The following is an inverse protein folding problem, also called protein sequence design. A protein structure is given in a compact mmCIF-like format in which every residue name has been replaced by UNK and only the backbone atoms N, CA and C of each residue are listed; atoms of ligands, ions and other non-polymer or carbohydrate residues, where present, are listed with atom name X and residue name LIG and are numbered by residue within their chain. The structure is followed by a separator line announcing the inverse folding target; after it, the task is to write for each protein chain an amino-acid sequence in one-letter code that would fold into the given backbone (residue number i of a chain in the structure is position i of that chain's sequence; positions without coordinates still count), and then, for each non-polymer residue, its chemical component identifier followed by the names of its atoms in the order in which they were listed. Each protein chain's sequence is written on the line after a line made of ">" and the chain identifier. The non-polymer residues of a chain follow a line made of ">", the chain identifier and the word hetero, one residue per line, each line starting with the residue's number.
data_IF_726242960781
#
_entry.id   IF_726242960781
#
_cell.length_a   1.000
_cell.length_b   1.000
_cell.length_c   1.000
_cell.angle_alpha   90.00
_cell.angle_beta   90.00
_cell.angle_gamma   90.00
#
_symmetry.space_group_name_H-M   'P 1'
#
loop_
_entity.id
_entity.type
_entity.pdbx_description
1 polymer ?
#
# COMPACT_ATOMS: atom_id res chain seq x y z
N UNK A 1 2.81 -14.99 64.08
CA UNK A 1 3.61 -15.39 63.10
C UNK A 1 2.55 -16.50 62.39
N UNK A 2 2.74 -17.30 62.93
CA UNK A 2 1.53 -18.45 61.82
C UNK A 2 0.20 -18.09 61.54
N UNK A 3 -0.36 -17.07 62.02
CA UNK A 3 -1.76 -16.50 61.96
C UNK A 3 -2.21 -15.54 60.26
N UNK A 4 -0.87 -15.03 60.42
CA UNK A 4 -0.56 -13.96 59.01
C UNK A 4 0.08 -14.96 57.68
N UNK A 5 0.57 -15.86 57.98
CA UNK A 5 1.00 -17.00 56.18
C UNK A 5 -0.29 -17.36 56.25
N UNK A 6 -1.22 -17.83 57.15
CA UNK A 6 -2.45 -18.42 56.48
C UNK A 6 -3.50 -17.60 56.07
N UNK A 7 -3.59 -16.04 56.00
CA UNK A 7 -4.11 -14.80 56.02
C UNK A 7 -4.01 -14.81 53.99
N UNK A 8 -2.56 -14.76 54.23
CA UNK A 8 -1.61 -14.52 52.55
C UNK A 8 -2.21 -15.42 51.80
N UNK A 9 -2.54 -16.91 52.40
CA UNK A 9 -2.79 -17.70 51.11
C UNK A 9 -3.83 -17.62 50.91
N UNK A 10 -4.75 -17.85 52.02
CA UNK A 10 -6.07 -17.54 51.51
C UNK A 10 -6.67 -16.48 50.57
N UNK A 11 -5.98 -15.36 50.49
CA UNK A 11 -6.06 -14.15 49.70
C UNK A 11 -5.37 -14.60 47.98
N UNK A 12 -4.43 -15.35 48.19
CA UNK A 12 -3.88 -15.49 47.05
C UNK A 12 -5.04 -16.70 46.23
N UNK A 13 -5.26 -17.78 46.96
CA UNK A 13 -6.61 -18.62 46.49
C UNK A 13 -7.67 -17.97 45.80
N UNK A 14 -8.01 -16.52 46.54
CA UNK A 14 -9.12 -16.14 46.22
C UNK A 14 -9.10 -15.29 44.70
N UNK A 15 -7.66 -14.74 44.60
CA UNK A 15 -7.27 -13.84 43.28
C UNK A 15 -7.48 -14.85 42.15
N UNK A 16 -6.55 -16.57 42.98
CA UNK A 16 -6.55 -17.29 41.23
C UNK A 16 -8.01 -17.58 41.11
N UNK A 17 -9.18 -17.61 41.30
CA UNK A 17 -10.32 -17.80 41.44
C UNK A 17 -11.44 -16.80 40.97
N UNK A 18 -10.54 -15.40 40.74
CA UNK A 18 -11.12 -15.10 39.87
C UNK A 18 -10.93 -14.45 38.91
N UNK A 19 -10.26 -14.77 38.14
CA UNK A 19 -9.21 -14.55 36.83
C UNK A 19 -10.01 -15.08 35.38
N UNK A 20 -11.47 -16.16 35.74
CA UNK A 20 -11.95 -16.96 34.65
C UNK A 20 -13.22 -15.68 34.05
N UNK A 21 -12.68 -14.86 33.24
CA UNK A 21 -13.63 -14.22 32.49
C UNK A 21 -13.23 -14.42 31.20
N UNK A 22 -14.31 -15.56 30.65
CA UNK A 22 -14.22 -16.10 29.41
C UNK A 22 -14.76 -14.94 28.34
N UNK A 23 -13.77 -14.65 27.45
CA UNK A 23 -14.17 -13.57 26.61
C UNK A 23 -15.25 -13.90 25.99
N UNK A 24 -16.31 -13.36 26.01
CA UNK A 24 -17.26 -13.24 25.06
C UNK A 24 -17.05 -12.98 23.49
N UNK A 25 -17.69 -14.34 23.04
CA UNK A 25 -16.62 -13.84 21.86
C UNK A 25 -18.53 -13.01 20.47
N UNK A 26 -18.12 -11.88 20.09
CA UNK A 26 -19.17 -10.85 19.93
C UNK A 26 -18.91 -10.81 18.37
N UNK A 27 -19.48 -11.57 17.69
CA UNK A 27 -20.05 -11.38 16.06
C UNK A 27 -20.67 -10.44 15.34
N UNK A 28 -20.18 -9.42 14.71
CA UNK A 28 -20.81 -8.55 13.96
C UNK A 28 -21.23 -9.15 12.72
N UNK A 29 -23.02 -8.67 12.30
CA UNK A 29 -23.46 -8.88 11.11
C UNK A 29 -22.59 -8.30 10.38
N UNK A 30 -22.26 -9.28 9.07
CA UNK A 30 -23.31 -10.33 8.72
C UNK A 30 -22.78 -11.83 9.66
N UNK A 31 -22.45 -12.01 10.28
CA UNK A 31 -20.77 -13.09 10.68
C UNK A 31 -22.30 -13.51 12.16
N UNK A 32 -22.41 -14.55 12.11
CA UNK A 32 -22.81 -15.55 13.35
C UNK A 32 -21.41 -16.49 14.27
N UNK A 33 -22.12 -16.72 15.47
CA UNK A 33 -21.53 -17.14 16.34
C UNK A 33 -21.32 -18.93 16.14
N UNK A 34 -20.30 -19.55 15.55
CA UNK A 34 -19.96 -21.22 15.30
C UNK A 34 -18.94 -21.57 16.53
N UNK A 35 -19.27 -22.47 16.71
CA UNK A 35 -18.13 -23.30 18.09
C UNK A 35 -17.53 -22.16 18.86
N UNK A 36 -16.08 -21.72 18.65
CA UNK A 36 -15.51 -20.59 19.37
C UNK A 36 -14.76 -19.55 18.46
N UNK A 37 -16.15 -19.46 17.16
CA UNK A 37 -15.47 -18.49 16.34
C UNK A 37 -16.52 -17.59 15.90
N UNK A 38 -16.41 -16.63 14.85
CA UNK A 38 -17.80 -16.19 13.97
C UNK A 38 -17.07 -16.75 12.67
N UNK A 39 -18.46 -16.88 12.03
CA UNK A 39 -18.56 -17.39 10.19
C UNK A 39 -19.80 -16.48 9.63
N UNK A 40 -19.34 -16.35 8.18
CA UNK A 40 -20.34 -15.79 7.42
C UNK A 40 -21.37 -16.32 7.36
N UNK A 41 -22.95 -15.58 7.24
CA UNK A 41 -24.07 -15.95 6.74
C UNK A 41 -24.66 -14.77 6.26
N UNK A 42 -24.13 -15.07 5.22
CA UNK A 42 -24.29 -14.02 3.91
C UNK A 42 -26.04 -13.89 3.60
N UNK A 43 -26.64 -14.98 3.43
CA UNK A 43 -28.13 -14.87 2.93
C UNK A 43 -28.88 -15.07 4.12
N UNK A 44 -28.37 -14.08 5.65
CA UNK A 44 -29.07 -14.20 7.22
C UNK A 44 -30.23 -15.37 7.35
N UNK A 45 -29.63 -16.61 7.16
CA UNK A 45 -30.01 -17.56 7.43
C UNK A 45 -30.03 -18.36 8.74
N UNK A 46 -28.76 -17.72 9.35
CA UNK A 46 -28.65 -18.52 10.49
C UNK A 46 -27.58 -19.73 10.26
N UNK A 47 -27.02 -19.74 9.02
CA UNK A 47 -26.44 -21.55 8.94
C UNK A 47 -25.12 -20.67 8.28
N UNK A 48 -23.81 -21.27 8.82
CA UNK A 48 -22.30 -20.76 8.71
C UNK A 48 -22.43 -21.21 7.31
N UNK A 49 -22.44 -20.02 5.91
CA UNK A 49 -21.94 -20.35 4.67
C UNK A 49 -20.47 -21.37 4.50
N UNK A 50 -20.42 -22.07 4.06
CA UNK A 50 -19.25 -23.15 3.38
C UNK A 50 -18.41 -21.55 3.28
N UNK A 51 -17.56 -21.12 4.02
CA UNK A 51 -16.39 -20.13 2.90
C UNK A 51 -15.83 -21.41 2.47
N UNK A 52 -16.04 -21.52 0.87
CA UNK A 52 -15.32 -22.50 0.06
C UNK A 52 -13.70 -21.99 0.15
N UNK A 53 -13.21 -22.83 0.92
CA UNK A 53 -11.65 -22.88 1.20
C UNK A 53 -11.73 -23.64 -0.25
N UNK A 54 -10.75 -22.17 -1.03
CA UNK A 54 -10.47 -22.62 -2.31
C UNK A 54 -8.92 -23.37 -2.43
N UNK A 55 -9.97 -24.51 -2.05
CA UNK A 55 -8.91 -26.23 -2.05
C UNK A 55 -8.32 -25.82 -3.55
N UNK A 56 -7.26 -25.56 -3.58
CA UNK A 56 -6.38 -25.52 -4.79
C UNK A 56 -7.01 -26.81 -5.55
N UNK A 57 -7.22 -27.15 -6.39
CA UNK A 57 -7.63 -28.02 -7.44
C UNK A 57 -6.41 -28.06 -7.99
N UNK A 58 -5.32 -28.98 -8.21
CA UNK A 58 -4.43 -29.45 -9.27
C UNK A 58 -5.60 -30.03 -10.45
N UNK A 59 -5.51 -29.35 -11.77
CA UNK A 59 -6.46 -29.73 -12.77
C UNK A 59 -5.24 -29.96 -13.66
N UNK A 60 -5.67 -31.29 -13.33
CA UNK A 60 -5.19 -32.82 -14.30
C UNK A 60 -5.62 -32.67 -15.50
N UNK A 61 -4.55 -32.14 -16.90
CA UNK A 61 -4.83 -31.67 -18.05
C UNK A 61 -5.45 -33.01 -18.38
N UNK A 62 -6.62 -33.65 -19.15
CA UNK A 62 -7.09 -34.79 -19.60
C UNK A 62 -7.54 -33.66 -21.02
N UNK A 63 -6.46 -34.22 -22.10
CA UNK A 63 -6.73 -34.15 -23.15
C UNK A 63 -7.85 -34.27 -24.55
N UNK A 64 -8.68 -33.06 -24.70
CA UNK A 64 -9.59 -33.10 -25.24
C UNK A 64 -9.06 -33.33 -26.99
N UNK A 65 -9.20 -33.89 -27.98
CA UNK A 65 -8.90 -33.74 -29.09
C UNK A 65 -10.55 -33.26 -29.75
N UNK A 66 -10.53 -32.05 -30.36
CA UNK A 66 -11.41 -31.86 -31.26
C UNK A 66 -11.22 -31.30 -32.45
N UNK A 67 -11.44 -31.91 -33.60
CA UNK A 67 -11.33 -31.86 -35.03
C UNK A 67 -11.41 -30.46 -35.22
N UNK A 68 -10.98 -29.30 -35.85
CA UNK A 68 -11.60 -27.98 -36.74
C UNK A 68 -11.09 -28.13 -38.07
N UNK A 69 -11.56 -28.79 -38.97
CA UNK A 69 -11.33 -28.54 -40.54
C UNK A 69 -12.50 -27.19 -40.55
N UNK A 70 -11.14 -26.24 -41.65
CA UNK A 70 -12.14 -25.35 -42.14
C UNK A 70 -12.12 -23.67 -41.52
N UNK A 71 -11.17 -23.28 -41.67
CA UNK A 71 -10.68 -21.94 -41.85
C UNK A 71 -9.92 -21.52 -43.12
N UNK A 72 -10.68 -20.36 -44.20
CA UNK A 72 -10.05 -20.05 -45.38
C UNK A 72 -8.88 -19.52 -45.05
N UNK A 73 -7.80 -19.29 -45.75
CA UNK A 73 -6.80 -18.44 -45.97
C UNK A 73 -7.50 -17.05 -46.60
N UNK A 74 -7.43 -15.92 -45.35
CA UNK A 74 -7.34 -14.81 -45.43
C UNK A 74 -6.05 -14.16 -45.38
N UNK A 75 -5.76 -13.75 -47.02
CA UNK A 75 -4.58 -13.39 -47.29
C UNK A 75 -4.86 -11.82 -46.72
N UNK A 76 -3.94 -11.78 -45.65
CA UNK A 76 -3.82 -10.22 -45.41
C UNK A 76 -2.96 -9.68 -46.03
N UNK A 77 -3.03 -8.67 -47.19
CA UNK A 77 -2.12 -7.71 -47.40
C UNK A 77 -1.56 -6.95 -46.76
N UNK A 78 0.10 -7.00 -46.13
CA UNK A 78 1.03 -6.46 -45.42
C UNK A 78 0.85 -5.23 -46.19
N UNK A 79 0.65 -4.12 -45.72
CA UNK A 79 0.85 -2.20 -46.06
C UNK A 79 1.88 -2.04 -45.28
N UNK A 80 2.87 -2.38 -45.91
CA UNK A 80 4.38 -2.04 -45.12
C UNK A 80 3.86 -0.39 -45.18
N UNK A 81 3.42 0.40 -44.20
CA UNK A 81 4.17 2.15 -43.85
C UNK A 81 3.82 1.79 -42.65
N UNK A 82 5.58 1.46 -41.69
CA UNK A 82 5.82 1.95 -40.81
C UNK A 82 6.53 3.10 -40.59
N UNK A 83 5.75 4.21 -40.06
CA UNK A 83 5.95 5.25 -39.58
C UNK A 83 6.34 5.02 -38.24
N UNK A 84 7.89 4.80 -38.26
CA UNK A 84 8.57 4.76 -36.83
C UNK A 84 8.83 6.44 -36.77
N UNK A 85 7.86 6.25 -35.41
CA UNK A 85 7.85 7.79 -34.35
C UNK A 85 9.39 7.23 -34.05
N UNK A 86 10.36 8.06 -34.41
CA UNK A 86 11.35 8.30 -33.52
C UNK A 86 10.58 9.00 -32.21
N UNK A 87 10.74 8.97 -31.16
CA UNK A 87 10.57 9.07 -29.93
C UNK A 87 12.15 9.72 -29.39
N UNK A 88 12.86 10.39 -30.15
CA UNK A 88 13.88 10.96 -29.39
C UNK A 88 13.56 12.57 -28.88
N UNK A 89 12.94 12.64 -27.92
CA UNK A 89 13.35 13.41 -26.90
C UNK A 89 13.21 12.33 -25.11
N UNK A 90 14.29 12.17 -24.86
CA UNK A 90 14.88 11.72 -23.88
C UNK A 90 15.21 12.65 -23.52
N UNK A 91 14.55 13.94 -22.41
CA UNK A 91 14.73 15.07 -21.66
C UNK A 91 15.74 15.10 -21.03
N UNK A 92 16.91 15.74 -21.46
CA UNK A 92 18.21 15.55 -21.02
C UNK A 92 18.37 16.20 -19.66
N UNK A 93 18.05 15.07 -18.52
CA UNK A 93 18.18 15.53 -17.01
C UNK A 93 19.78 15.65 -16.31
N UNK A 94 20.64 15.71 -16.79
CA UNK A 94 21.97 15.46 -16.56
C UNK A 94 21.78 17.19 -15.72
N UNK A 95 21.76 18.59 -15.79
CA UNK A 95 21.93 19.68 -15.74
C UNK A 95 20.74 20.33 -14.97
N UNK A 96 20.29 19.52 -14.08
CA UNK A 96 19.69 19.84 -12.92
C UNK A 96 20.29 19.30 -11.98
N UNK A 97 21.05 20.98 -11.23
CA UNK A 97 21.63 20.51 -9.65
C UNK A 97 20.41 20.31 -8.68
N UNK A 98 19.72 19.29 -9.00
CA UNK A 98 18.64 18.66 -7.36
C UNK A 98 19.80 18.13 -6.04
N UNK A 99 20.60 19.36 -5.64
CA UNK A 99 20.62 18.94 -4.18
C UNK A 99 20.13 17.96 -3.02
N UNK A 100 18.99 17.93 -3.59
CA UNK A 100 17.12 18.00 -2.65
C UNK A 100 16.51 17.58 -3.52
N UNK A 101 16.14 15.87 -3.32
CA UNK A 101 15.01 15.19 -4.10
C UNK A 101 15.03 14.05 -3.52
N UNK A 102 14.10 13.21 -4.46
CA UNK A 102 13.32 12.17 -4.26
C UNK A 102 14.24 11.12 -4.30
N UNK A 103 15.72 11.15 -5.17
CA UNK A 103 16.79 10.35 -5.32
C UNK A 103 17.11 9.76 -3.99
N UNK A 104 17.23 10.66 -2.83
CA UNK A 104 17.99 10.42 -1.69
C UNK A 104 16.84 10.60 -0.52
N UNK A 105 15.68 10.17 -0.97
CA UNK A 105 14.77 10.29 -0.05
C UNK A 105 15.18 9.44 1.67
N UNK A 106 15.52 8.03 1.49
CA UNK A 106 15.81 7.14 2.78
C UNK A 106 17.33 7.64 3.54
N UNK A 107 17.99 8.57 2.93
CA UNK A 107 18.86 9.51 3.37
C UNK A 107 18.43 10.56 4.62
N UNK A 108 17.06 11.04 4.11
CA UNK A 108 16.95 12.07 5.20
C UNK A 108 16.05 11.31 6.29
N UNK A 109 16.20 10.52 6.45
CA UNK A 109 14.89 9.27 7.68
C UNK A 109 16.15 8.75 8.09
N UNK A 110 17.54 8.48 7.16
CA UNK A 110 18.58 7.71 8.60
C UNK A 110 19.48 8.32 9.84
N UNK A 111 19.60 7.35 10.75
CA UNK A 111 19.82 8.11 11.79
C UNK A 111 19.07 9.26 12.58
N UNK A 112 17.90 9.76 12.39
CA UNK A 112 16.78 10.63 12.93
C UNK A 112 16.14 10.12 14.61
N UNK A 113 15.98 10.54 15.09
CA UNK A 113 15.62 9.57 16.56
C UNK A 113 14.06 9.66 16.15
N UNK A 114 13.68 8.26 16.23
CA UNK A 114 12.45 7.59 16.10
C UNK A 114 11.09 8.02 16.57
N UNK A 115 10.89 9.14 15.69
CA UNK A 115 8.97 9.18 15.56
C UNK A 115 8.69 9.18 14.51
N UNK A 116 8.78 8.07 13.55
CA UNK A 116 7.96 7.93 12.35
C UNK A 116 7.10 7.89 12.20
N UNK A 117 5.47 7.84 10.97
CA UNK A 117 4.49 7.85 11.10
C UNK A 117 3.97 7.35 9.69
N UNK A 118 3.44 6.20 9.06
CA UNK A 118 2.72 6.17 8.15
C UNK A 118 1.28 6.65 8.47
N UNK A 119 0.76 7.53 7.75
CA UNK A 119 -0.32 8.43 8.16
C UNK A 119 -1.16 7.66 6.99
N UNK A 120 -2.80 7.47 6.65
CA UNK A 120 -3.46 6.80 6.25
C UNK A 120 -4.59 7.52 6.26
N UNK A 121 -5.63 8.21 5.15
CA UNK A 121 -7.23 8.54 5.37
C UNK A 121 -7.91 7.74 6.30
N UNK A 122 -8.47 8.19 7.19
CA UNK A 122 -10.06 7.01 7.71
C UNK A 122 -10.88 6.79 7.03
N UNK A 123 -11.12 7.15 5.91
CA UNK A 123 -12.30 6.51 4.94
C UNK A 123 -11.42 5.95 3.60
N UNK A 124 -10.10 5.63 4.00
CA UNK A 124 -9.43 4.78 2.90
C UNK A 124 -9.90 3.27 3.36
N UNK A 125 -8.80 2.40 1.87
CA UNK A 125 -9.83 0.93 1.69
C UNK A 125 -8.19 0.63 2.82
N UNK A 126 -8.69 -0.85 3.24
CA UNK A 126 -7.49 -1.77 3.54
C UNK A 126 -6.30 -1.86 2.70
N UNK A 127 -6.07 -1.71 1.71
CA UNK A 127 -5.25 -1.33 0.45
C UNK A 127 -4.47 -0.27 0.80
N UNK A 128 -4.66 0.52 1.19
CA UNK A 128 -3.79 1.54 1.66
C UNK A 128 -3.03 1.06 2.81
N UNK A 129 -3.17 0.43 3.99
CA UNK A 129 -2.62 -0.07 4.53
C UNK A 129 -1.49 -0.73 4.59
N UNK A 130 -2.33 -2.06 3.52
CA UNK A 130 -0.99 -2.95 2.61
C UNK A 130 -0.44 -2.35 2.26
N UNK A 131 -0.12 -1.39 1.47
CA UNK A 131 0.70 0.05 0.75
C UNK A 131 1.78 0.46 1.73
N UNK A 132 1.37 0.79 2.59
CA UNK A 132 2.24 1.30 3.87
C UNK A 132 3.30 0.11 4.57
N UNK A 133 2.52 -0.79 4.60
CA UNK A 133 3.13 -2.11 4.91
C UNK A 133 4.20 -2.59 4.21
N UNK A 134 3.93 -2.31 2.78
CA UNK A 134 5.53 -2.96 2.22
C UNK A 134 6.00 -2.09 1.63
N UNK A 135 6.21 -0.81 2.64
CA UNK A 135 6.98 0.47 2.17
C UNK A 135 8.14 0.17 2.87
N UNK A 136 6.89 -0.06 4.61
CA UNK A 136 7.85 -0.35 5.79
C UNK A 136 8.73 -1.79 5.83
N UNK A 137 8.56 -2.68 5.19
CA UNK A 137 9.37 -4.23 4.74
C UNK A 137 10.47 -3.72 4.11
N UNK A 138 10.01 -3.01 2.82
CA UNK A 138 11.37 -2.34 2.50
C UNK A 138 12.30 -1.21 2.92
N UNK A 139 11.60 -0.50 3.55
CA UNK A 139 12.33 0.42 3.95
C UNK A 139 13.00 0.14 5.45
N UNK A 140 12.69 -1.35 6.28
CA UNK A 140 13.42 -1.69 7.35
C UNK A 140 14.95 -2.90 6.86
N UNK A 141 14.56 -3.04 5.05
CA UNK A 141 15.78 -3.51 4.93
C UNK A 141 16.89 -2.99 4.78
N UNK A 142 16.44 -1.77 3.97
CA UNK A 142 17.84 -0.67 3.74
C UNK A 142 18.35 0.36 4.49
N UNK A 143 16.86 0.93 4.98
CA UNK A 143 17.15 1.88 6.68
C UNK A 143 17.32 1.12 8.10
N UNK A 144 18.37 0.28 8.07
CA UNK A 144 18.95 -0.12 9.30
C UNK A 144 17.94 -0.04 10.61
N UNK A 145 17.83 -1.30 10.83
CA UNK A 145 16.69 -1.47 12.21
C UNK A 145 16.76 -0.85 13.73
N UNK A 146 17.71 0.23 13.54
CA UNK A 146 18.18 1.62 14.80
C UNK A 146 16.85 2.10 14.88
N UNK A 147 15.91 2.38 13.50
CA UNK A 147 14.76 3.09 13.20
C UNK A 147 13.63 2.33 14.29
N UNK A 148 13.28 2.57 15.04
CA UNK A 148 12.15 1.69 15.62
C UNK A 148 11.18 1.58 14.72
N UNK A 149 9.73 0.54 15.25
CA UNK A 149 8.79 0.15 14.40
C UNK A 149 7.92 1.79 13.94
N UNK A 150 8.17 2.01 12.39
CA UNK A 150 6.78 2.79 11.87
C UNK A 150 5.10 2.22 12.44
N UNK A 151 4.57 3.38 12.83
CA UNK A 151 2.96 3.12 13.18
C UNK A 151 2.36 3.37 12.35
N UNK A 152 1.62 2.85 11.97
CA UNK A 152 0.67 3.41 10.51
C UNK A 152 -0.64 3.94 11.81
N UNK A 153 -1.03 4.85 11.11
CA UNK A 153 -2.03 6.09 12.26
C UNK A 153 -2.70 6.52 11.32
N UNK A 154 -4.10 7.06 11.75
CA UNK A 154 -5.16 7.38 10.64
C UNK A 154 -4.75 9.13 10.79
N UNK A 155 -4.87 10.04 9.63
CA UNK A 155 -4.97 11.32 9.33
C UNK A 155 -5.88 11.93 10.60
N UNK A 156 -6.64 12.02 11.03
CA UNK A 156 -7.76 12.03 12.35
C UNK A 156 -7.04 12.05 13.67
N UNK A 157 -6.12 10.74 13.73
CA UNK A 157 -5.18 10.90 14.98
C UNK A 157 -3.80 11.79 14.80
N UNK A 158 -3.90 11.85 13.36
CA UNK A 158 -2.47 12.38 13.25
C UNK A 158 -2.61 14.23 14.01
N UNK A 159 -1.79 14.52 15.00
CA UNK A 159 -1.46 15.64 15.35
C UNK A 159 0.04 16.63 14.77
N UNK A 160 -0.51 17.00 13.73
CA UNK A 160 0.98 17.93 13.61
C UNK A 160 2.00 18.43 13.98
N UNK A 161 3.20 18.07 14.95
CA UNK A 161 3.60 18.26 15.39
C UNK A 161 4.82 18.54 14.16
N UNK A 162 4.94 20.15 14.92
CA UNK A 162 6.71 20.53 13.58
C UNK A 162 7.37 19.53 13.41
N UNK A 163 8.08 18.38 14.08
CA UNK A 163 8.99 17.45 14.53
C UNK A 163 8.86 16.78 14.21
N UNK A 164 7.23 15.88 13.60
CA UNK A 164 7.46 14.71 12.72
C UNK A 164 7.48 14.45 11.80
N UNK A 165 7.97 13.10 11.55
CA UNK A 165 8.60 12.64 9.93
C UNK A 165 7.38 11.62 9.68
N UNK A 166 7.07 11.57 8.58
CA UNK A 166 5.85 10.71 8.41
C UNK A 166 5.62 10.71 6.60
N UNK A 167 5.14 9.66 6.39
CA UNK A 167 5.10 9.20 4.91
C UNK A 167 3.63 9.36 4.74
N UNK A 168 2.60 10.00 3.91
CA UNK A 168 1.35 9.94 4.18
C UNK A 168 0.96 9.12 2.57
N UNK A 169 -0.20 8.62 2.94
CA UNK A 169 -0.91 7.82 1.82
C UNK A 169 -2.05 8.18 1.55
N UNK A 170 -2.75 8.46 0.53
CA UNK A 170 -4.04 8.78 0.41
C UNK A 170 -4.64 8.54 -1.28
N UNK A 171 -5.67 8.00 -1.41
CA UNK A 171 -6.41 8.34 -2.56
C UNK A 171 -7.00 10.04 -2.37
N UNK A 172 -6.95 10.76 -3.75
CA UNK A 172 -8.09 12.14 -4.21
C UNK A 172 -9.13 11.73 -2.73
N UNK A 173 -8.88 12.93 -2.38
CA UNK A 173 -10.28 13.05 -0.95
C UNK A 173 -10.19 12.45 0.62
N UNK A 174 -9.25 11.51 0.17
CA UNK A 174 -9.55 10.28 1.38
C UNK A 174 -9.05 10.56 2.40
N UNK A 175 -7.70 11.56 2.54
CA UNK A 175 -6.54 11.68 3.59
C UNK A 175 -6.79 13.13 3.41
N UNK A 176 -7.63 14.21 4.49
CA UNK A 176 -7.26 14.91 5.13
C UNK A 176 -6.17 16.13 5.26
N UNK A 177 -5.59 14.98 6.05
CA UNK A 177 -3.99 15.60 6.26
C UNK A 177 -3.14 16.05 5.04
N UNK A 178 -3.33 15.51 4.14
CA UNK A 178 -2.50 15.50 2.49
C UNK A 178 -2.89 16.95 2.00
N UNK A 179 -4.76 16.89 1.75
CA UNK A 179 -4.71 18.20 1.83
C UNK A 179 -4.77 19.47 2.65
N UNK A 180 -4.61 19.53 3.65
CA UNK A 180 -4.10 20.48 4.37
C UNK A 180 -2.58 20.45 4.06
N UNK A 181 -1.93 19.99 3.79
CA UNK A 181 -0.48 20.21 3.83
C UNK A 181 -0.05 20.55 2.46
N UNK A 182 -1.01 20.43 1.46
CA UNK A 182 -0.69 21.00 -0.16
C UNK A 182 -1.64 21.74 -0.35
N UNK A 183 -2.31 22.42 0.40
CA UNK A 183 -3.13 23.61 0.30
C UNK A 183 -4.65 23.07 -0.97
N UNK A 184 -5.52 22.06 -1.01
CA UNK A 184 -6.53 21.73 -1.66
C UNK A 184 -7.33 21.89 -0.97
N UNK A 185 -8.26 22.86 -2.13
CA UNK A 185 -9.42 23.21 -1.49
C UNK A 185 -10.56 22.37 -2.50
N UNK A 186 -10.31 21.47 -2.91
CA UNK A 186 -11.23 20.92 -4.30
C UNK A 186 -10.02 19.38 -4.41
N UNK A 187 -10.36 18.31 -3.87
CA UNK A 187 -9.14 17.19 -4.14
C UNK A 187 -9.09 16.65 -5.62
N UNK A 188 -10.65 17.13 -6.33
CA UNK A 188 -10.84 16.66 -6.97
C UNK A 188 -9.67 17.59 -8.61
N UNK A 189 -9.47 18.52 -8.13
CA UNK A 189 -8.78 19.64 -9.12
C UNK A 189 -7.37 19.52 -8.76
N UNK A 190 -6.52 18.62 -7.72
CA UNK A 190 -5.76 18.27 -8.12
C UNK A 190 -4.89 17.08 -8.93
N UNK A 191 -5.27 16.30 -9.19
CA UNK A 191 -4.81 15.15 -9.57
C UNK A 191 -5.82 15.16 -10.46
N UNK A 192 -5.75 14.37 -12.13
CA UNK A 192 -6.95 13.74 -12.84
C UNK A 192 -6.76 12.62 -12.79
N UNK A 193 -7.97 11.57 -13.06
CA UNK A 193 -8.24 10.11 -13.60
C UNK A 193 -6.66 9.78 -13.99
N UNK A 194 -6.08 8.60 -13.71
CA UNK A 194 -5.08 8.09 -13.83
C UNK A 194 -3.62 8.63 -13.70
N UNK A 195 -3.93 9.61 -12.61
CA UNK A 195 -2.72 10.32 -12.68
C UNK A 195 -2.42 10.14 -10.88
N UNK A 196 -0.91 10.30 -10.62
CA UNK A 196 -0.34 10.16 -9.16
C UNK A 196 0.53 10.38 -9.22
N UNK A 197 1.62 10.82 -7.70
CA UNK A 197 2.27 11.68 -7.53
C UNK A 197 3.03 11.24 -6.20
N UNK A 198 4.03 11.43 -6.13
CA UNK A 198 5.25 10.87 -5.03
C UNK A 198 5.70 12.68 -4.80
N UNK A 199 5.68 13.36 -3.61
CA UNK A 199 5.96 14.63 -3.18
C UNK A 199 7.43 14.62 -2.16
N UNK A 200 8.39 15.52 -2.07
CA UNK A 200 8.76 15.26 -0.62
C UNK A 200 8.50 16.72 -0.53
N UNK A 201 8.38 16.94 1.27
CA UNK A 201 8.07 18.29 1.80
C UNK A 201 8.76 18.28 2.83
N UNK A 202 9.51 19.85 2.51
CA UNK A 202 10.43 20.27 3.63
C UNK A 202 9.96 21.21 4.66
N UNK A 203 9.66 20.28 6.25
CA UNK A 203 9.65 21.26 7.43
C UNK A 203 10.30 22.32 7.98
N UNK A 204 9.75 23.37 8.44
CA UNK A 204 10.38 24.74 8.60
C UNK A 204 11.76 24.04 9.85
N UNK A 205 11.90 23.15 10.22
CA UNK A 205 13.17 22.36 11.07
C UNK A 205 14.19 21.41 10.15
N UNK A 206 13.89 21.35 8.84
CA UNK A 206 14.42 20.46 8.17
C UNK A 206 14.29 19.36 8.14
N UNK A 207 13.21 18.94 9.23
CA UNK A 207 13.08 17.40 7.94
C UNK A 207 12.15 17.53 7.31
N UNK A 208 11.92 16.26 6.56
CA UNK A 208 11.87 15.98 5.31
C UNK A 208 10.17 14.74 5.20
N UNK A 209 9.30 15.20 4.39
CA UNK A 209 8.19 13.77 4.89
C UNK A 209 8.29 13.54 3.18
N UNK A 210 7.20 12.80 2.85
CA UNK A 210 6.60 12.30 1.72
C UNK A 210 5.36 12.37 1.71
N UNK A 211 4.77 12.54 0.29
CA UNK A 211 3.35 12.44 0.18
C UNK A 211 3.21 11.27 -0.84
N UNK A 212 2.07 10.74 -0.81
CA UNK A 212 2.27 9.60 -2.12
C UNK A 212 0.51 9.90 -2.16
N UNK A 213 0.40 10.16 -3.40
CA UNK A 213 -0.96 10.39 -3.60
C UNK A 213 -1.46 9.92 -5.04
N UNK A 214 -2.47 9.26 -4.74
CA UNK A 214 -3.42 8.71 -5.88
C UNK A 214 -4.80 9.55 -6.62
N UNK A 215 -5.27 9.53 -7.67
CA UNK A 215 -6.86 9.65 -7.91
C UNK A 215 -7.58 8.65 -7.49
N UNK A 216 -6.79 7.46 -8.02
CA UNK A 216 -7.91 6.11 -7.25
C UNK A 216 -6.47 5.58 -6.57
N UNK A 217 -6.99 4.15 -6.25
CA UNK A 217 -6.21 3.19 -5.24
C UNK A 217 -5.20 2.83 -6.46
N UNK A 218 -5.62 1.96 -7.68
CA UNK A 218 -4.44 1.52 -8.36
C UNK A 218 -3.59 2.86 -8.76
N UNK A 219 -3.65 4.04 -9.06
CA UNK A 219 -2.38 5.05 -9.51
C UNK A 219 -1.73 5.31 -8.01
N UNK A 220 -2.44 4.94 -6.80
CA UNK A 220 -1.27 5.35 -5.85
C UNK A 220 -0.91 4.17 -5.09
N UNK A 221 -1.30 2.67 -5.81
CA UNK A 221 -0.55 2.01 -5.83
C UNK A 221 0.87 1.74 -7.13
N UNK A 222 0.44 2.75 -8.00
CA UNK A 222 1.68 2.46 -8.45
C UNK A 222 2.42 3.97 -8.50
N UNK A 223 2.58 4.81 -8.01
CA UNK A 223 3.49 5.67 -7.34
C UNK A 223 4.04 4.98 -5.85
N UNK A 224 3.28 4.09 -5.17
CA UNK A 224 4.11 3.14 -4.07
C UNK A 224 5.17 2.65 -4.49
N UNK A 225 4.83 1.34 -5.44
CA UNK A 225 5.49 0.76 -6.32
C UNK A 225 6.72 1.51 -6.79
N UNK A 226 6.82 2.54 -7.59
CA UNK A 226 7.72 3.15 -8.29
C UNK A 226 8.59 3.74 -7.23
N UNK A 227 8.17 4.02 -5.95
CA UNK A 227 9.02 4.89 -4.80
C UNK A 227 10.18 3.13 -3.98
N UNK A 228 9.50 2.42 -3.95
CA UNK A 228 10.09 1.21 -3.66
C UNK A 228 10.85 0.64 -4.75
N UNK A 229 10.59 0.30 -6.20
CA UNK A 229 11.44 -0.74 -7.01
C UNK A 229 12.54 0.19 -7.56
N UNK A 230 12.26 1.54 -7.77
CA UNK A 230 12.95 2.14 -8.65
C UNK A 230 13.46 3.93 -8.03
N UNK A 231 13.44 3.64 -6.84
CA UNK A 231 14.55 4.77 -5.75
C UNK A 231 15.40 5.84 -7.26
N UNK A 232 16.37 4.78 -7.72
CA UNK A 232 17.38 5.56 -8.59
C UNK A 232 17.06 6.63 -9.68
N UNK A 233 15.53 6.61 -10.11
CA UNK A 233 15.17 7.23 -10.69
C UNK A 233 14.31 8.36 -10.48
N UNK A 234 13.86 8.07 -9.44
CA UNK A 234 13.35 9.10 -8.39
C UNK A 234 14.12 10.70 -8.42
N UNK A 235 13.84 11.65 -9.00
CA UNK A 235 14.39 13.05 -9.44
C UNK A 235 13.98 14.31 -9.11
N UNK A 236 14.11 15.06 -7.89
CA UNK A 236 13.90 16.58 -7.88
C UNK A 236 12.50 16.12 -6.59
N UNK A 237 11.60 17.55 -6.41
CA UNK A 237 11.07 17.04 -5.39
C UNK A 237 9.59 16.69 -5.58
N UNK A 238 9.20 16.52 -6.60
CA UNK A 238 7.95 16.36 -6.81
C UNK A 238 7.84 15.33 -8.14
N UNK A 239 7.15 14.08 -8.61
CA UNK A 239 7.41 13.21 -9.45
C UNK A 239 5.71 12.90 -9.64
N UNK A 240 5.49 13.62 -10.99
CA UNK A 240 3.80 12.89 -11.23
C UNK A 240 4.07 11.91 -12.53
N UNK A 241 2.96 10.58 -11.86
CA UNK A 241 2.76 9.49 -12.99
C UNK A 241 1.30 9.60 -13.76
N UNK A 242 1.25 9.28 -14.67
CA UNK A 242 0.12 9.55 -15.66
C UNK A 242 0.05 8.20 -16.35
N UNK A 243 -1.03 7.63 -16.71
CA UNK A 243 -0.97 6.66 -17.53
C UNK A 243 -0.98 5.03 -17.06
N UNK A 244 -0.30 4.79 -16.03
CA UNK A 244 0.02 3.04 -15.81
C UNK A 244 -0.79 3.09 -14.43
N UNK A 245 -1.83 2.14 -14.79
CA UNK A 245 -2.52 1.31 -13.22
C UNK A 245 -2.45 0.47 -12.79
N UNK A 246 -2.07 0.01 -11.95
CA UNK A 246 -1.66 -1.20 -11.51
C UNK A 246 -2.82 -1.90 -11.29
N UNK A 247 -3.77 -2.96 -11.78
CA UNK A 247 -4.82 -3.36 -11.08
C UNK A 247 -5.01 -4.28 -9.79
N UNK A 248 -6.19 -3.98 -9.25
CA UNK A 248 -6.29 -4.88 -8.19
C UNK A 248 -5.68 -6.35 -8.07
N UNK A 249 -5.98 -7.22 -9.03
CA UNK A 249 -5.13 -8.45 -9.29
C UNK A 249 -3.84 -8.52 -9.36
N UNK A 250 -3.07 -7.36 -10.09
CA UNK A 250 -1.80 -7.51 -9.93
C UNK A 250 -1.38 -7.00 -8.83
N UNK A 251 -1.93 -6.07 -7.74
CA UNK A 251 -1.22 -5.82 -6.61
C UNK A 251 -1.66 -7.20 -5.27
N UNK A 252 -2.69 -7.65 -5.91
CA UNK A 252 -3.26 -9.06 -5.03
C UNK A 252 -2.23 -9.88 -5.26
N UNK A 253 -1.81 -10.35 -6.76
CA UNK A 253 -0.56 -11.37 -6.69
C UNK A 253 0.49 -11.00 -5.75
N UNK A 254 0.99 -10.02 -6.40
CA UNK A 254 2.01 -8.83 -5.79
C UNK A 254 1.99 -9.07 -4.20
N UNK A 255 1.61 -8.69 -3.64
CA UNK A 255 1.37 -9.16 -2.05
C UNK A 255 1.03 -10.50 -1.63
N UNK A 256 0.34 -11.16 -2.33
CA UNK A 256 -0.03 -12.42 -2.09
C UNK A 256 1.13 -13.40 -1.89
N UNK A 257 2.30 -13.09 -2.71
CA UNK A 257 2.89 -14.44 -3.61
C UNK A 257 4.48 -13.93 -2.42
N UNK A 258 4.59 -13.17 -1.50
CA UNK A 258 5.65 -12.87 -0.70
C UNK A 258 6.92 -12.02 -1.60
N UNK A 259 6.55 -11.91 -2.51
CA UNK A 259 8.30 -11.50 -3.27
C UNK A 259 8.40 -10.73 -2.67
N UNK A 260 9.32 -10.40 -2.33
CA UNK A 260 10.36 -9.03 -1.22
C UNK A 260 10.38 -8.10 -2.41
N UNK A 261 10.39 -7.90 -3.59
CA UNK A 261 10.40 -6.86 -4.87
C UNK A 261 9.24 -7.20 -5.71
N UNK A 262 8.32 -5.65 -6.03
CA UNK A 262 7.14 -5.92 -6.62
C UNK A 262 7.47 -6.33 -7.93
N UNK A 263 7.84 -7.53 -8.93
CA UNK A 263 8.09 -7.67 -9.88
C UNK A 263 7.19 -7.34 -11.26
N UNK A 264 7.36 -6.08 -11.00
CA UNK A 264 6.55 -5.28 -12.21
C UNK A 264 6.84 -5.55 -13.65
N UNK A 265 7.43 -6.51 -13.48
CA UNK A 265 8.68 -6.74 -15.11
C UNK A 265 7.68 -7.19 -16.38
N UNK A 266 6.37 -7.15 -16.04
CA UNK A 266 4.90 -7.20 -16.91
C UNK A 266 4.56 -6.57 -17.05
N UNK A 267 4.17 -5.13 -16.18
CA UNK A 267 3.40 -3.85 -16.57
C UNK A 267 4.51 -2.82 -17.51
N UNK A 268 3.50 -2.26 -18.43
CA UNK A 268 4.27 -1.63 -19.17
C UNK A 268 4.74 0.13 -19.05
N UNK A 269 5.76 -0.22 -18.42
CA UNK A 269 6.21 1.44 -17.48
C UNK A 269 7.23 1.97 -18.38
N UNK A 270 7.23 1.26 -19.85
CA UNK A 270 7.39 2.42 -20.76
C UNK A 270 6.59 3.93 -21.28
N UNK A 271 5.09 3.38 -21.23
CA UNK A 271 3.95 4.69 -20.96
C UNK A 271 3.87 5.04 -19.67
N UNK A 272 4.67 5.33 -18.67
CA UNK A 272 4.83 6.20 -17.27
C UNK A 272 5.35 7.26 -18.26
N UNK A 273 4.50 8.47 -17.86
CA UNK A 273 5.11 9.92 -17.89
C UNK A 273 5.36 10.11 -17.12
N UNK A 274 6.72 10.25 -16.80
CA UNK A 274 7.51 10.96 -15.58
C UNK A 274 7.77 12.41 -15.85
N UNK A 275 6.76 13.58 -15.06
CA UNK A 275 7.55 14.80 -14.80
C UNK A 275 8.03 15.39 -13.31
N UNK A 276 9.10 16.31 -13.53
CA UNK A 276 9.35 16.62 -12.25
C UNK A 276 9.60 18.20 -12.20
N UNK A 277 8.67 18.95 -11.30
CA UNK A 277 8.51 20.00 -11.02
C UNK A 277 9.56 20.39 -9.99
#
# INVERSE_FOLDING_TARGET
>A
MKKTIIINLIILLICILTISCSNEIICNDPYIHYEDSCCLDQDENNICDEDIETDSYEVSEEIIKEDTTGIEEIKLEEDESEEVIEVNEIMDLSNYDCKQGLENYIDYFKGKPFNGHYVVGENDTSWVNLMATSLDSYSNLEISPALGNWTIILDSEFSESSDAIYIAFGTSCKNKMIDDVLGIEDCNSYLNEGESIIKLIENSNGNFNIIILGFEIEELATATSFLIDRIDELKGEEIKFEGVIITEEEMSDNLLTGKETLDYTGSNWDNVKISCN
#
